data_IF_381215063030
#
_entry.id   IF_381215063030
#
_cell.length_a   1.000
_cell.length_b   1.000
_cell.length_c   1.000
_cell.angle_alpha   90.00
_cell.angle_beta   90.00
_cell.angle_gamma   90.00
#
_symmetry.space_group_name_H-M   'P 1'
#
loop_
_entity.id
_entity.type
_entity.pdbx_description
1 polymer ?
#
# COMPACT_ATOMS: atom_id res chain seq x y z
N UNK A 1 -12.80 7.36 -7.81
CA UNK A 1 -13.27 6.80 -6.63
C UNK A 1 -12.25 6.25 -5.43
N UNK A 2 -12.46 6.97 -4.24
CA UNK A 2 -11.36 6.36 -2.80
C UNK A 2 -12.34 5.54 -1.67
N UNK A 3 -11.55 5.21 -1.04
CA UNK A 3 -12.05 4.15 0.17
C UNK A 3 -11.20 5.20 0.99
N UNK A 4 -12.07 5.58 2.46
CA UNK A 4 -11.76 6.53 3.34
C UNK A 4 -12.19 5.25 4.70
N UNK A 5 -11.23 5.17 5.42
CA UNK A 5 -10.48 4.12 6.08
C UNK A 5 -10.05 5.10 7.45
N UNK A 6 -11.05 4.50 8.12
CA UNK A 6 -10.79 5.03 9.51
C UNK A 6 -10.71 3.95 11.03
N UNK A 7 -9.85 4.29 11.95
CA UNK A 7 -9.35 3.37 12.89
C UNK A 7 -10.09 3.85 13.68
N UNK A 8 -10.76 2.62 14.68
CA UNK A 8 -12.17 2.65 15.84
C UNK A 8 -11.17 3.68 17.21
N UNK A 9 -9.95 3.74 17.37
CA UNK A 9 -9.67 4.37 18.18
C UNK A 9 -9.37 6.06 17.66
N UNK A 10 -9.26 6.38 16.23
CA UNK A 10 -9.51 7.68 15.87
C UNK A 10 -10.61 8.47 15.92
N UNK A 11 -11.70 7.88 15.92
CA UNK A 11 -13.43 8.27 16.19
C UNK A 11 -13.54 9.06 17.29
N UNK A 12 -13.48 10.03 17.89
CA UNK A 12 -13.69 10.57 19.16
C UNK A 12 -15.30 11.26 19.08
N UNK A 13 -15.80 10.51 20.16
CA UNK A 13 -17.04 10.46 20.67
C UNK A 13 -17.15 12.20 21.48
N UNK A 14 -18.34 12.77 21.44
CA UNK A 14 -18.93 14.32 21.46
C UNK A 14 -20.47 14.27 21.29
N UNK A 15 -20.90 15.53 22.44
CA UNK A 15 -22.44 15.68 22.52
C UNK A 15 -22.30 15.96 20.73
N UNK A 16 -23.85 15.59 20.84
CA UNK A 16 -24.57 15.26 19.26
C UNK A 16 -24.12 16.65 18.65
N UNK A 17 -24.64 17.84 19.29
CA UNK A 17 -24.52 18.88 18.85
C UNK A 17 -23.24 19.73 18.28
N UNK A 18 -22.01 18.76 18.48
CA UNK A 18 -20.86 19.08 18.80
C UNK A 18 -19.73 17.99 17.46
N UNK A 19 -20.64 16.90 16.83
CA UNK A 19 -20.39 16.35 16.11
C UNK A 19 -20.42 16.59 14.60
N UNK A 20 -19.51 15.90 13.85
CA UNK A 20 -19.68 16.11 11.90
C UNK A 20 -20.48 14.76 12.10
N UNK A 21 -20.94 13.64 12.53
CA UNK A 21 -21.52 12.82 12.13
C UNK A 21 -22.59 12.66 13.83
N UNK A 22 -23.73 12.45 13.29
CA UNK A 22 -24.26 12.00 15.00
C UNK A 22 -24.99 10.39 14.95
N UNK A 23 -25.17 9.52 15.54
CA UNK A 23 -26.08 8.48 15.81
C UNK A 23 -26.46 7.91 17.12
N UNK A 24 -27.02 6.99 16.62
CA UNK A 24 -27.69 6.01 18.41
C UNK A 24 -26.84 4.96 18.87
N UNK A 25 -26.16 5.01 19.74
CA UNK A 25 -25.44 3.86 20.35
C UNK A 25 -26.20 2.80 20.44
N UNK A 26 -25.72 1.75 19.64
CA UNK A 26 -26.36 0.22 19.29
C UNK A 26 -26.28 -0.81 20.20
N UNK A 27 -24.47 -0.82 20.39
CA UNK A 27 -23.76 -1.74 21.11
C UNK A 27 -22.27 -1.17 21.93
N UNK A 28 -22.10 -1.58 23.35
CA UNK A 28 -21.74 -1.35 24.23
C UNK A 28 -20.98 -2.89 24.85
N UNK A 29 -19.33 -2.49 24.70
CA UNK A 29 -18.32 -3.96 24.87
C UNK A 29 -17.22 -3.70 25.03
N UNK A 30 -17.21 -4.09 27.10
CA UNK A 30 -15.91 -3.42 27.79
C UNK A 30 -14.82 -4.53 27.38
N UNK A 31 -13.60 -4.47 26.84
CA UNK A 31 -12.57 -5.08 25.96
C UNK A 31 -11.60 -5.52 27.12
N UNK A 32 -11.84 -4.58 28.18
CA UNK A 32 -10.72 -4.99 29.82
C UNK A 32 -9.77 -3.04 30.02
N UNK A 33 -9.79 -2.38 29.33
CA UNK A 33 -9.22 -1.03 29.36
C UNK A 33 -9.60 -0.10 28.53
N UNK A 34 -10.50 -0.57 27.61
CA UNK A 34 -11.42 0.62 26.23
C UNK A 34 -12.70 -0.39 26.26
N UNK A 35 -13.91 0.43 25.80
CA UNK A 35 -14.97 0.09 25.48
C UNK A 35 -15.11 0.12 23.69
N UNK A 36 -15.66 -0.97 23.04
CA UNK A 36 -15.75 -1.14 22.06
C UNK A 36 -17.58 -0.46 21.87
N UNK A 37 -17.40 0.50 21.08
CA UNK A 37 -18.88 0.92 20.80
C UNK A 37 -19.27 1.14 19.61
N UNK A 38 -20.44 0.95 19.14
CA UNK A 38 -21.11 0.51 17.82
C UNK A 38 -22.50 1.65 17.53
N UNK A 39 -22.14 2.64 17.05
CA UNK A 39 -23.00 3.80 16.65
C UNK A 39 -23.94 3.53 15.07
N UNK A 40 -24.98 3.74 15.17
CA UNK A 40 -25.95 3.23 13.94
C UNK A 40 -26.12 5.24 13.47
N UNK A 41 -25.52 5.58 12.12
CA UNK A 41 -25.80 6.60 11.49
C UNK A 41 -26.54 7.02 10.56
N UNK A 42 -27.56 6.20 9.97
CA UNK A 42 -28.29 6.49 8.96
C UNK A 42 -28.09 4.97 8.39
N UNK A 43 -27.89 4.70 7.42
CA UNK A 43 -26.99 3.59 6.84
C UNK A 43 -25.87 2.89 7.37
N UNK A 44 -24.89 3.65 7.50
CA UNK A 44 -23.51 3.39 8.33
C UNK A 44 -23.64 3.18 9.68
N UNK A 45 -22.90 2.01 10.08
CA UNK A 45 -22.01 1.56 11.25
C UNK A 45 -20.68 1.85 11.29
N UNK A 46 -20.56 2.55 12.85
CA UNK A 46 -19.22 3.13 13.12
C UNK A 46 -19.38 2.00 14.18
N UNK A 47 -17.73 2.08 14.28
CA UNK A 47 -17.14 1.44 15.57
C UNK A 47 -15.98 2.32 16.12
N UNK A 48 -16.10 2.61 17.18
CA UNK A 48 -15.47 3.37 18.03
C UNK A 48 -14.99 2.73 19.28
N UNK A 49 -13.27 3.06 19.52
CA UNK A 49 -12.73 2.45 20.85
C UNK A 49 -12.29 3.54 21.56
N UNK A 50 -12.59 3.38 23.10
CA UNK A 50 -13.05 4.87 23.76
C UNK A 50 -12.50 4.10 24.81
N UNK A 51 -11.72 4.88 26.11
CA UNK A 51 -11.60 4.82 27.60
C UNK A 51 -12.61 5.43 28.41
N UNK A 52 -13.60 6.18 27.23
CA UNK A 52 -14.99 6.85 28.33
C UNK A 52 -16.19 5.73 27.45
N UNK A 53 -17.07 5.29 28.80
CA UNK A 53 -18.44 4.96 28.15
C UNK A 53 -19.46 5.83 27.56
N UNK A 54 -19.91 4.94 26.99
CA UNK A 54 -21.71 5.22 26.65
C UNK A 54 -22.47 4.72 27.31
N UNK A 55 -24.03 4.50 26.76
CA UNK A 55 -25.19 4.07 26.91
C UNK A 55 -25.75 3.87 25.53
N UNK A 56 -26.54 2.18 25.68
CA UNK A 56 -27.35 1.72 24.43
C UNK A 56 -28.41 2.51 24.57
N UNK A 57 -28.31 3.37 23.12
CA UNK A 57 -29.85 4.10 23.10
C UNK A 57 -29.05 5.41 23.35
N UNK A 58 -28.18 6.26 23.98
CA UNK A 58 -27.89 7.22 23.60
C UNK A 58 -27.67 7.91 22.36
N UNK A 59 -28.23 9.17 21.80
CA UNK A 59 -28.04 10.01 20.51
C UNK A 59 -26.27 10.53 20.59
N UNK A 60 -25.05 10.32 20.54
CA UNK A 60 -24.08 10.96 20.58
C UNK A 60 -23.32 11.66 18.93
N UNK A 61 -22.60 12.92 18.90
CA UNK A 61 -21.82 12.87 17.90
C UNK A 61 -20.65 12.54 17.76
N UNK A 62 -19.83 12.50 16.45
CA UNK A 62 -18.46 11.80 16.31
C UNK A 62 -17.99 12.78 15.38
N UNK A 63 -16.34 12.98 15.60
CA UNK A 63 -15.41 13.70 14.90
C UNK A 63 -13.87 12.29 14.90
N UNK A 64 -13.49 13.19 13.84
CA UNK A 64 -12.37 12.44 13.06
C UNK A 64 -11.36 13.46 13.33
N UNK A 65 -10.26 13.81 13.56
CA UNK A 65 -9.41 14.32 13.35
C UNK A 65 -8.83 14.10 12.02
N UNK A 66 -8.30 15.04 11.04
CA UNK A 66 -7.51 14.93 9.82
C UNK A 66 -6.38 13.73 9.37
N UNK A 67 -5.81 13.54 10.51
CA UNK A 67 -4.94 12.69 10.59
C UNK A 67 -5.30 11.31 10.87
N UNK A 68 -6.57 11.13 11.55
CA UNK A 68 -7.00 9.64 11.67
C UNK A 68 -7.75 9.38 10.43
N UNK A 69 -7.66 10.58 8.83
CA UNK A 69 -8.68 10.20 7.87
C UNK A 69 -7.86 9.33 6.74
N UNK A 70 -7.42 8.60 6.44
CA UNK A 70 -6.73 7.34 5.39
C UNK A 70 -7.64 7.39 4.36
N UNK A 71 -6.93 8.32 3.60
CA UNK A 71 -7.57 7.83 1.82
C UNK A 71 -6.98 6.98 0.92
N UNK A 72 -7.64 6.04 0.57
CA UNK A 72 -7.10 4.77 0.00
C UNK A 72 -7.90 4.94 -2.10
N UNK A 73 -7.11 4.86 -2.99
CA UNK A 73 -7.83 4.94 -4.19
C UNK A 73 -8.25 3.47 -4.34
N UNK A 74 -9.68 3.84 -4.50
CA UNK A 74 -10.84 2.27 -4.38
C UNK A 74 -10.16 0.80 -5.27
N UNK A 75 -9.66 1.39 -6.49
CA UNK A 75 -9.76 0.23 -7.28
C UNK A 75 -8.13 0.54 -7.51
N UNK A 76 -7.59 0.40 -6.68
CA UNK A 76 -5.17 0.52 -6.22
C UNK A 76 -5.02 -1.19 -6.29
N UNK A 77 -5.26 -1.52 -7.41
CA UNK A 77 -4.63 -3.11 -7.60
C UNK A 77 -3.56 -3.01 -8.49
N UNK A 78 -2.52 -1.85 -8.68
CA UNK A 78 -1.24 -1.68 -9.11
C UNK A 78 -0.51 -0.40 -8.23
N UNK A 79 0.92 -0.58 -8.18
CA UNK A 79 1.65 0.17 -8.40
C UNK A 79 2.17 1.02 -9.50
N UNK A 80 2.42 2.43 -9.57
CA UNK A 80 2.63 2.71 -10.63
C UNK A 80 4.16 3.69 -10.56
N UNK A 81 5.36 3.15 -11.42
CA UNK A 81 6.36 4.11 -10.96
C UNK A 81 6.92 4.27 -12.34
N UNK A 82 7.94 5.68 -12.46
CA UNK A 82 8.72 6.17 -13.42
C UNK A 82 10.15 5.26 -13.13
N UNK A 83 10.78 4.15 -13.89
CA UNK A 83 11.44 3.46 -14.05
C UNK A 83 12.82 3.98 -15.09
N UNK A 84 13.90 3.38 -14.71
CA UNK A 84 15.25 3.29 -15.83
C UNK A 84 15.85 1.77 -16.02
N UNK A 85 16.09 1.71 -16.90
CA UNK A 85 16.97 0.34 -17.11
C UNK A 85 17.90 0.50 -17.38
N UNK A 86 18.69 -0.29 -16.17
CA UNK A 86 20.58 -0.31 -16.62
C UNK A 86 21.22 -1.35 -17.27
N UNK A 87 22.33 -0.86 -17.99
CA UNK A 87 23.35 -1.80 -18.67
C UNK A 87 23.23 -3.22 -18.28
N UNK A 88 22.83 -4.02 -17.05
CA UNK A 88 23.19 -4.81 -16.49
C UNK A 88 21.97 -5.98 -16.19
N UNK A 89 20.76 -5.04 -17.49
CA UNK A 89 19.41 -5.53 -17.85
C UNK A 89 18.48 -5.75 -16.43
N UNK A 90 18.63 -4.70 -15.05
CA UNK A 90 18.09 -4.64 -13.94
C UNK A 90 17.03 -3.18 -14.47
N UNK A 91 16.26 -3.66 -13.72
CA UNK A 91 15.02 -1.75 -13.56
C UNK A 91 15.54 -1.29 -12.34
N UNK A 92 15.80 0.25 -12.20
CA UNK A 92 15.96 0.86 -11.39
C UNK A 92 14.80 1.63 -11.21
N UNK A 93 13.56 1.46 -9.73
CA UNK A 93 12.51 2.57 -9.38
C UNK A 93 12.18 2.13 -8.17
N UNK A 94 11.40 3.36 -7.67
CA UNK A 94 11.23 3.10 -5.80
C UNK A 94 12.29 3.24 -5.30
N UNK A 95 13.40 3.90 -5.23
CA UNK A 95 14.31 3.83 -4.82
C UNK A 95 15.50 2.15 -4.42
N UNK A 96 15.49 1.55 -5.61
CA UNK A 96 15.53 -0.14 -5.50
C UNK A 96 16.20 -0.23 -7.20
N UNK A 97 16.84 -1.63 -6.84
CA UNK A 97 17.20 -2.12 -7.94
C UNK A 97 16.43 -3.62 -7.95
N UNK A 98 16.04 -3.91 -9.67
CA UNK A 98 15.20 -5.47 -9.43
C UNK A 98 15.21 -5.97 -10.64
N UNK A 99 15.51 -6.91 -10.30
CA UNK A 99 15.71 -7.76 -11.76
C UNK A 99 14.66 -7.80 -12.56
N UNK A 100 14.53 -8.06 -13.72
CA UNK A 100 13.34 -8.26 -14.78
C UNK A 100 13.71 -8.85 -16.18
N UNK A 101 12.77 -9.36 -16.76
CA UNK A 101 12.82 -9.28 -18.15
C UNK A 101 12.74 -8.58 -19.31
N UNK A 102 13.99 -7.97 -19.31
CA UNK A 102 14.07 -6.98 -20.49
C UNK A 102 13.79 -7.44 -21.56
N UNK A 103 14.15 -8.79 -22.07
CA UNK A 103 12.69 -9.09 -23.50
C UNK A 103 11.91 -8.89 -23.69
N UNK A 104 10.91 -9.29 -22.62
CA UNK A 104 9.47 -8.25 -23.01
C UNK A 104 9.49 -6.94 -23.44
N UNK A 105 10.34 -5.83 -23.05
CA UNK A 105 10.56 -4.72 -23.56
C UNK A 105 10.33 -4.91 -24.97
N UNK A 106 11.44 -5.77 -25.57
CA UNK A 106 11.93 -5.44 -27.21
C UNK A 106 11.28 -6.92 -27.60
N UNK A 107 10.35 -6.74 -28.23
CA UNK A 107 9.35 -8.47 -28.87
C UNK A 107 10.53 -8.88 -30.02
N UNK A 108 11.17 -10.15 -29.99
CA UNK A 108 11.75 -10.52 -30.91
C UNK A 108 13.79 -10.77 -30.22
N UNK A 109 13.72 -10.33 -29.34
CA UNK A 109 14.72 -10.12 -28.68
C UNK A 109 15.26 -10.98 -28.22
N UNK A 110 16.75 -11.24 -27.93
CA UNK A 110 17.00 -12.65 -27.06
C UNK A 110 18.27 -11.91 -26.26
N UNK A 111 18.49 -12.72 -25.05
CA UNK A 111 20.16 -12.54 -24.50
C UNK A 111 21.09 -13.52 -25.49
N UNK A 112 22.01 -12.84 -25.79
CA UNK A 112 23.16 -14.13 -26.31
C UNK A 112 23.94 -15.13 -25.55
N UNK A 113 24.64 -15.54 -26.55
CA UNK A 113 26.16 -16.38 -25.90
C UNK A 113 26.91 -15.51 -24.77
N UNK A 114 27.13 -13.80 -25.10
CA UNK A 114 27.90 -13.22 -24.53
C UNK A 114 27.16 -12.17 -23.47
N UNK A 115 26.18 -12.55 -23.00
CA UNK A 115 24.83 -11.46 -21.88
C UNK A 115 24.60 -10.37 -23.08
N UNK A 116 24.43 -10.59 -24.00
CA UNK A 116 23.95 -9.31 -24.31
C UNK A 116 22.80 -9.43 -25.29
N UNK A 117 21.74 -8.36 -24.84
CA UNK A 117 20.25 -8.42 -25.23
C UNK A 117 20.74 -7.93 -26.73
N UNK A 118 20.65 -8.79 -27.86
CA UNK A 118 20.43 -8.60 -29.32
C UNK A 118 18.81 -8.57 -29.91
N UNK A 119 18.61 -8.07 -30.68
CA UNK A 119 17.47 -7.95 -31.76
C UNK A 119 17.71 -9.40 -32.81
N UNK A 120 16.22 -9.20 -33.38
CA UNK A 120 15.85 -10.44 -34.02
C UNK A 120 17.29 -10.56 -35.38
N UNK A 121 18.01 -9.60 -35.87
CA UNK A 121 18.53 -9.55 -36.70
C UNK A 121 20.36 -10.06 -35.99
N UNK A 122 20.59 -9.83 -34.74
CA UNK A 122 21.49 -9.83 -33.83
C UNK A 122 22.16 -8.88 -33.74
N UNK A 123 21.75 -7.48 -33.90
CA UNK A 123 22.04 -6.53 -33.88
C UNK A 123 22.14 -6.25 -32.17
N UNK A 124 23.28 -5.50 -31.20
CA UNK A 124 23.31 -5.08 -29.67
C UNK A 124 22.13 -4.01 -29.64
N UNK A 125 21.11 -4.59 -28.20
CA UNK A 125 20.19 -3.03 -27.74
C UNK A 125 20.98 -3.06 -26.74
N UNK A 126 20.90 -1.40 -26.67
CA UNK A 126 21.27 -0.78 -25.66
C UNK A 126 20.16 -0.27 -24.66
N UNK A 127 20.64 -0.35 -23.20
CA UNK A 127 19.38 -0.41 -22.17
C UNK A 127 19.89 0.55 -21.42
N UNK A 128 20.73 0.85 -21.27
CA UNK A 128 20.77 1.97 -20.31
C UNK A 128 21.02 3.14 -20.13
N UNK A 129 19.54 3.93 -19.07
CA UNK A 129 19.12 5.10 -19.16
C UNK A 129 17.56 5.12 -19.69
N UNK A 130 17.56 3.81 -20.41
CA UNK A 130 16.02 3.76 -21.01
C UNK A 130 15.07 4.10 -20.15
N UNK A 131 14.10 5.13 -20.48
CA UNK A 131 12.68 5.29 -19.54
C UNK A 131 11.67 4.43 -19.73
N UNK A 132 11.61 3.94 -18.49
CA UNK A 132 10.36 3.39 -18.88
C UNK A 132 8.99 3.55 -17.75
N UNK A 133 8.11 2.92 -18.42
CA UNK A 133 7.01 2.85 -16.93
C UNK A 133 6.93 1.72 -16.57
N UNK A 134 6.85 1.62 -15.38
CA UNK A 134 6.86 0.03 -14.19
C UNK A 134 5.52 0.11 -13.37
N UNK A 135 4.86 -1.38 -13.64
CA UNK A 135 3.42 -1.22 -12.73
C UNK A 135 3.45 -2.95 -12.32
N UNK A 136 3.77 -2.68 -11.03
CA UNK A 136 3.73 -4.23 -10.39
C UNK A 136 2.57 -4.13 -9.39
N UNK A 137 1.44 -5.13 -9.56
CA UNK A 137 0.45 -5.36 -9.00
C UNK A 137 0.59 -5.49 -7.10
N UNK A 138 -0.04 -4.99 -6.27
CA UNK A 138 0.16 -4.92 -4.89
C UNK A 138 -0.19 -5.98 -4.27
N UNK A 139 -0.60 -6.75 -4.63
CA UNK A 139 -1.14 -8.58 -4.37
C UNK A 139 0.33 -9.39 -4.72
N UNK A 140 1.58 -9.15 -5.16
CA UNK A 140 2.63 -9.89 -5.86
C UNK A 140 3.75 -8.97 -5.06
N UNK A 141 3.64 -7.76 -3.95
CA UNK A 141 5.02 -7.44 -3.46
C UNK A 141 4.48 -8.38 -1.51
N UNK A 142 5.71 -8.64 -1.59
CA UNK A 142 5.78 -9.40 -0.02
C UNK A 142 7.25 -8.92 1.04
N UNK A 143 6.85 -8.31 1.93
CA UNK A 143 7.70 -7.87 3.25
C UNK A 143 8.14 -8.79 3.84
N UNK A 144 9.90 -8.50 4.16
CA UNK A 144 10.65 -9.53 4.37
C UNK A 144 11.11 -8.07 5.69
N UNK A 145 11.57 -8.99 7.13
CA UNK A 145 12.36 -8.19 7.92
C UNK A 145 14.03 -8.23 7.65
N UNK A 146 14.15 -9.31 6.89
CA UNK A 146 15.50 -9.13 6.20
C UNK A 146 15.56 -8.31 4.84
N UNK A 147 16.48 -7.09 5.18
CA UNK A 147 16.42 -6.05 4.42
C UNK A 147 17.21 -5.87 3.64
N UNK A 148 18.00 -7.71 3.16
CA UNK A 148 18.82 -7.72 2.00
C UNK A 148 18.14 -8.54 0.98
N UNK A 149 16.99 -9.26 1.70
CA UNK A 149 15.97 -9.92 0.57
C UNK A 149 15.46 -9.59 -0.51
N UNK A 150 14.61 -8.06 -0.10
CA UNK A 150 14.23 -7.55 -1.87
C UNK A 150 14.90 -5.80 -2.24
N UNK A 151 14.67 -6.25 -3.29
CA UNK A 151 15.21 -4.58 -4.05
C UNK A 151 15.03 -3.26 -3.59
N UNK A 152 14.45 -3.05 -2.61
CA UNK A 152 14.15 -1.43 -1.80
C UNK A 152 13.79 -1.91 -0.38
N UNK A 153 14.06 -0.81 0.35
CA UNK A 153 13.23 -0.98 1.38
C UNK A 153 13.03 0.69 2.32
N UNK A 154 11.66 0.48 3.18
CA UNK A 154 11.42 1.62 3.55
C UNK A 154 10.62 1.62 5.14
N UNK A 155 9.68 2.58 5.46
CA UNK A 155 9.09 2.54 7.06
C UNK A 155 7.47 2.38 6.22
N UNK A 156 7.21 0.82 7.05
CA UNK A 156 5.32 1.06 6.75
C UNK A 156 4.74 2.05 7.55
N UNK A 157 4.04 3.32 6.69
CA UNK A 157 3.63 4.58 7.46
C UNK A 157 1.82 4.37 6.67
N UNK A 158 1.34 3.19 6.95
CA UNK A 158 0.19 3.13 6.96
C UNK A 158 -0.39 1.69 7.11
N UNK A 159 -1.20 0.95 7.76
CA UNK A 159 -1.85 -0.45 8.06
C UNK A 159 -3.54 -0.24 8.20
N UNK A 160 -3.78 -1.10 6.95
CA UNK A 160 -5.24 -1.33 7.04
C UNK A 160 -5.65 -2.94 6.89
N UNK A 161 -7.02 -3.26 8.04
CA UNK A 161 -7.20 -4.52 8.04
C UNK A 161 -8.34 -4.41 6.74
N UNK A 162 -8.44 -5.07 5.82
CA UNK A 162 -9.79 -5.48 4.78
C UNK A 162 -10.36 -6.58 4.92
N UNK A 163 -10.81 -6.89 6.29
CA UNK A 163 -11.27 -8.24 6.62
C UNK A 163 -10.48 -9.72 6.55
N UNK A 164 -9.67 -9.78 5.01
CA UNK A 164 -9.43 -10.84 4.77
C UNK A 164 -7.70 -10.74 4.83
N UNK A 165 -7.16 -9.22 4.62
CA UNK A 165 -6.15 -9.07 4.77
C UNK A 165 -5.36 -7.72 4.78
N UNK A 166 -4.36 -7.21 4.98
CA UNK A 166 -3.84 -6.13 5.39
C UNK A 166 -3.51 -5.43 3.95
N UNK A 167 -3.46 -4.24 4.05
CA UNK A 167 -3.61 -3.52 3.51
C UNK A 167 -2.01 -2.32 3.73
N UNK A 168 -0.71 -2.38 3.47
CA UNK A 168 0.47 -1.64 3.73
C UNK A 168 0.70 -0.27 2.82
N UNK A 169 0.85 0.60 3.70
CA UNK A 169 1.33 1.45 2.61
C UNK A 169 3.23 1.50 3.15
N UNK A 170 4.25 1.45 2.38
CA UNK A 170 5.33 1.62 2.60
C UNK A 170 6.25 2.91 2.14
N UNK A 171 6.92 3.18 3.04
CA UNK A 171 7.66 4.59 2.27
C UNK A 171 8.84 4.62 2.13
N UNK A 172 9.21 4.65 0.61
CA UNK A 172 10.77 4.84 0.72
C UNK A 172 11.36 6.17 1.05
N UNK A 173 13.12 5.97 1.20
CA UNK A 173 13.96 6.68 1.79
C UNK A 173 13.53 8.22 0.81
N UNK A 174 13.25 8.40 -0.18
CA UNK A 174 13.17 9.36 -1.20
C UNK A 174 11.45 9.64 -1.12
N UNK A 175 10.74 8.83 -0.40
CA UNK A 175 9.57 9.46 0.40
C UNK A 175 8.36 8.83 -1.12
N UNK A 176 8.77 7.74 -1.66
CA UNK A 176 8.03 7.07 -2.54
C UNK A 176 7.13 6.11 -2.01
N UNK A 177 5.82 6.03 -2.02
CA UNK A 177 4.86 5.05 -1.44
C UNK A 177 4.71 3.89 -2.20
N UNK A 178 4.42 2.80 -1.88
CA UNK A 178 4.59 1.91 -2.37
C UNK A 178 3.73 0.78 -1.23
N UNK A 179 1.87 0.56 -1.77
CA UNK A 179 0.94 -0.20 -1.38
C UNK A 179 1.43 -1.44 -1.64
N UNK A 180 0.99 -2.68 -0.81
CA UNK A 180 1.09 -3.48 -0.92
C UNK A 180 -0.07 -4.33 -0.13
N UNK A 181 -0.20 -5.75 -0.60
CA UNK A 181 -1.26 -6.90 0.63
C UNK A 181 -0.62 -7.40 1.21
N UNK A 182 -0.55 -8.29 2.48
CA UNK A 182 0.13 -9.01 3.57
C UNK A 182 -1.28 -9.42 4.18
N UNK A 183 -1.07 -10.78 4.46
CA UNK A 183 -1.64 -11.97 5.37
C UNK A 183 -1.68 -11.51 7.22
N UNK A 184 -0.45 -11.14 6.94
CA UNK A 184 0.37 -11.14 8.14
C UNK A 184 0.10 -9.46 8.73
N UNK A 185 0.22 -9.96 10.03
CA UNK A 185 0.21 -8.39 10.94
C UNK A 185 1.55 -7.89 11.04
N UNK A 186 2.08 -6.70 10.38
CA UNK A 186 3.18 -5.87 10.73
C UNK A 186 2.94 -5.08 11.77
N UNK A 187 3.93 -4.33 12.24
CA UNK A 187 3.90 -2.82 12.96
C UNK A 187 4.13 -1.66 12.47
N UNK A 188 3.75 -0.81 12.30
CA UNK A 188 3.31 0.53 12.52
C UNK A 188 4.93 0.94 12.21
N UNK A 189 5.82 1.86 11.91
CA UNK A 189 7.00 2.05 11.73
C UNK A 189 7.81 1.07 11.50
N UNK A 190 7.41 -0.12 11.51
CA UNK A 190 8.65 -1.58 10.83
C UNK A 190 9.71 -0.58 9.80
N UNK A 191 10.57 -1.50 9.80
CA UNK A 191 11.41 -1.06 8.82
C UNK A 191 11.79 -2.52 8.06
N UNK A 192 11.53 -2.51 6.48
CA UNK A 192 11.08 -3.89 5.85
C UNK A 192 11.61 -3.44 4.70
N UNK A 193 12.20 -4.63 3.98
CA UNK A 193 12.71 -4.81 2.59
C UNK A 193 11.49 -5.17 1.40
N UNK A 194 11.24 -4.96 0.31
CA UNK A 194 10.06 -5.39 -0.24
C UNK A 194 10.87 -5.75 -1.37
N UNK A 195 10.60 -7.19 -1.61
CA UNK A 195 10.36 -8.50 -2.70
C UNK A 195 9.29 -8.48 -3.59
N UNK A 196 9.90 -8.32 -4.76
CA UNK A 196 9.07 -7.87 -6.18
C UNK A 196 9.74 -9.17 -7.20
N UNK A 197 9.12 -10.39 -7.13
CA UNK A 197 9.50 -11.25 -8.36
C UNK A 197 9.50 -10.19 -9.84
N UNK A 198 10.64 -11.14 -10.42
CA UNK A 198 11.13 -10.09 -11.56
C UNK A 198 9.90 -10.45 -12.91
N UNK A 199 9.16 -11.96 -12.85
CA UNK A 199 8.06 -11.99 -13.46
C UNK A 199 6.42 -11.09 -13.06
N UNK A 200 6.51 -10.89 -12.20
CA UNK A 200 5.75 -9.57 -12.12
C UNK A 200 5.84 -8.18 -12.31
N UNK A 201 6.61 -7.59 -12.81
CA UNK A 201 7.30 -6.61 -13.11
C UNK A 201 7.06 -6.18 -14.35
N UNK A 202 5.63 -5.41 -14.72
CA UNK A 202 5.55 -4.91 -16.00
C UNK A 202 5.61 -3.40 -16.37
N UNK A 203 6.69 -3.40 -17.43
CA UNK A 203 6.65 -2.07 -18.07
C UNK A 203 6.65 -2.15 -19.33
N UNK A 204 7.16 -0.49 -19.60
CA UNK A 204 6.91 -0.42 -20.77
C UNK A 204 7.76 0.97 -21.12
N UNK A 205 8.05 1.22 -22.74
CA UNK A 205 8.32 2.15 -22.62
C UNK A 205 7.96 3.57 -22.53
N UNK A 206 8.60 4.38 -21.98
CA UNK A 206 7.86 5.89 -21.51
C UNK A 206 8.05 6.49 -23.16
N UNK A 207 7.28 6.85 -23.46
CA UNK A 207 7.05 7.82 -25.12
C UNK A 207 7.29 9.28 -24.34
#
# INVERSE_FOLDING_TARGET
>A
RVDVVVRPEDVIMTEAKDGAVVGDVTSVIFKGMNYEITVESGANEIVIQSTRNAVVGDTIGINIEPDGIHVIPADMNRNKFDGELTKDYTVLFADGEFECDVTKLYPGSRIDENNTLVDSNGEEIETAGVKVSVNVPIKDITMSDDIEAGGTTGHIISLIYKGDHYHYVVRTKNEEDIHLHDEYLWNMDDFVSLVIPKDKIHFELKK
#
